data_IF_435169622540
#
_entry.id   IF_435169622540
#
_cell.length_a   1.000
_cell.length_b   1.000
_cell.length_c   1.000
_cell.angle_alpha   90.00
_cell.angle_beta   90.00
_cell.angle_gamma   90.00
#
_symmetry.space_group_name_H-M   'P 1'
#
loop_
_entity.id
_entity.type
_entity.pdbx_description
1 polymer ?
#
# COMPACT_ATOMS: atom_id res chain seq x y z
N UNK A 1 48.12 14.32 -26.56
CA UNK A 1 46.61 15.08 -26.83
C UNK A 1 45.75 14.00 -26.60
N UNK A 2 45.17 13.92 -25.47
CA UNK A 2 44.23 12.84 -25.24
C UNK A 2 43.15 13.89 -24.14
N UNK A 3 42.60 14.55 -24.13
CA UNK A 3 41.92 15.32 -23.47
C UNK A 3 41.09 14.48 -23.32
N UNK A 4 40.83 14.93 -21.63
CA UNK A 4 39.58 14.08 -20.47
C UNK A 4 38.78 14.46 -20.85
N UNK A 5 37.77 13.39 -21.15
CA UNK A 5 36.12 13.31 -21.17
C UNK A 5 35.64 12.51 -20.51
N UNK A 6 35.40 12.97 -19.05
CA UNK A 6 35.20 12.11 -18.13
C UNK A 6 34.29 13.24 -16.56
N UNK A 7 34.15 14.40 -17.31
CA UNK A 7 33.73 15.74 -16.19
C UNK A 7 32.36 16.17 -16.46
N UNK A 8 31.69 15.67 -17.24
CA UNK A 8 30.42 16.55 -17.35
C UNK A 8 29.07 15.57 -17.15
N UNK A 9 29.10 14.67 -16.82
CA UNK A 9 27.87 13.57 -16.82
C UNK A 9 27.16 13.65 -15.26
N UNK A 10 28.02 14.11 -14.54
CA UNK A 10 27.98 14.59 -13.41
C UNK A 10 27.02 15.78 -12.41
N UNK A 11 26.90 16.63 -13.51
CA UNK A 11 26.33 18.07 -13.33
C UNK A 11 24.57 17.63 -13.85
N UNK A 12 24.32 16.84 -14.59
CA UNK A 12 23.07 16.98 -15.35
C UNK A 12 21.74 15.99 -14.25
N UNK A 13 22.42 15.34 -13.52
CA UNK A 13 21.50 14.68 -12.31
C UNK A 13 21.12 15.81 -11.27
N UNK A 14 22.19 17.26 -10.82
CA UNK A 14 21.63 17.82 -9.72
C UNK A 14 20.16 18.88 -10.14
N UNK A 15 20.16 18.74 -11.28
CA UNK A 15 19.10 20.08 -11.52
C UNK A 15 17.66 19.79 -11.87
N UNK A 16 17.65 18.23 -11.80
CA UNK A 16 16.39 18.01 -11.52
C UNK A 16 15.72 17.22 -10.16
N UNK A 17 16.52 17.76 -8.92
CA UNK A 17 16.28 17.92 -7.91
C UNK A 17 15.66 19.40 -7.18
N UNK A 18 15.92 20.18 -8.32
CA UNK A 18 15.28 21.40 -7.66
C UNK A 18 13.89 22.26 -7.79
N UNK A 19 13.23 21.12 -8.77
CA UNK A 19 11.81 21.69 -9.71
C UNK A 19 10.63 21.34 -9.10
N UNK A 20 11.08 20.88 -8.10
CA UNK A 20 9.91 19.69 -6.93
C UNK A 20 9.39 20.25 -6.09
N UNK A 21 9.84 21.62 -5.18
CA UNK A 21 9.06 22.36 -4.29
C UNK A 21 7.80 23.36 -4.72
N UNK A 22 6.93 23.06 -5.17
CA UNK A 22 5.74 23.72 -4.74
C UNK A 22 5.67 24.33 -3.56
N UNK A 23 4.79 25.12 -2.87
CA UNK A 23 4.74 24.76 -1.68
C UNK A 23 2.86 24.69 -1.99
N UNK A 24 2.91 23.54 -1.47
CA UNK A 24 1.46 23.26 -0.46
C UNK A 24 0.47 24.05 -0.20
N UNK A 25 -0.34 23.75 -0.55
CA UNK A 25 -1.39 25.60 0.09
C UNK A 25 -2.27 24.58 1.05
N UNK A 26 -2.09 24.73 2.84
CA UNK A 26 -2.80 24.54 3.40
C UNK A 26 -4.37 24.12 3.01
N UNK A 27 -4.41 22.98 3.02
CA UNK A 27 -5.50 22.44 3.19
C UNK A 27 -5.77 22.18 3.84
N UNK A 28 -6.63 22.84 4.41
CA UNK A 28 -7.64 22.64 6.11
C UNK A 28 -8.61 21.67 5.47
N UNK A 29 -8.40 20.50 5.75
CA UNK A 29 -9.35 19.55 5.55
C UNK A 29 -10.32 19.09 6.69
N UNK A 30 -11.43 20.34 6.56
CA UNK A 30 -12.45 19.79 7.31
C UNK A 30 -13.50 18.40 7.25
N UNK A 31 -12.74 17.63 8.30
CA UNK A 31 -13.75 16.46 8.84
C UNK A 31 -13.97 16.48 10.40
N UNK A 32 -14.08 17.46 10.73
CA UNK A 32 -14.41 17.24 12.50
C UNK A 32 -15.74 16.44 12.75
N UNK A 33 -15.29 15.25 12.32
CA UNK A 33 -16.19 14.21 13.08
C UNK A 33 -16.18 14.66 14.48
N UNK A 34 -17.24 14.78 15.49
CA UNK A 34 -17.29 14.71 16.70
C UNK A 34 -16.59 13.36 17.22
N UNK A 35 -15.95 12.95 17.62
CA UNK A 35 -15.29 11.84 18.38
C UNK A 35 -15.18 11.92 19.77
N UNK A 36 -16.55 11.49 20.00
CA UNK A 36 -16.98 11.13 21.99
C UNK A 36 -15.82 10.60 22.13
N UNK A 37 -15.08 10.85 22.91
CA UNK A 37 -14.21 10.34 23.83
C UNK A 37 -15.01 9.47 24.86
N UNK A 38 -14.55 8.18 24.92
CA UNK A 38 -15.17 7.41 26.22
C UNK A 38 -14.21 6.67 26.80
N UNK A 39 -15.01 6.07 28.23
CA UNK A 39 -13.67 6.15 29.26
C UNK A 39 -13.57 4.14 28.76
N UNK A 40 -13.86 3.63 27.45
CA UNK A 40 -13.58 2.13 27.02
C UNK A 40 -14.31 2.26 25.59
N UNK A 41 -13.68 1.60 24.77
CA UNK A 41 -13.88 1.27 22.97
C UNK A 41 -15.05 0.57 23.06
N UNK A 42 -15.67 1.25 22.30
CA UNK A 42 -17.50 1.26 22.40
C UNK A 42 -17.78 0.30 20.86
N UNK A 43 -16.84 0.61 19.90
CA UNK A 43 -16.67 -0.33 19.18
C UNK A 43 -15.84 -1.14 18.99
N UNK A 44 -15.98 -2.87 18.70
CA UNK A 44 -14.99 -3.99 18.48
C UNK A 44 -14.98 -3.95 16.99
N UNK A 45 -13.75 -3.86 16.79
CA UNK A 45 -13.70 -4.54 15.41
C UNK A 45 -13.08 -5.73 15.61
N UNK A 46 -12.91 -6.73 14.58
CA UNK A 46 -12.16 -7.65 14.22
C UNK A 46 -11.52 -7.97 12.68
N UNK A 47 -11.04 -8.92 12.57
CA UNK A 47 -10.39 -8.87 11.12
C UNK A 47 -8.55 -9.54 10.90
N UNK A 48 -8.26 -9.85 9.89
CA UNK A 48 -6.94 -9.84 9.71
C UNK A 48 -6.52 -8.43 9.83
N UNK A 49 -5.25 -8.52 10.49
CA UNK A 49 -4.01 -7.08 10.48
C UNK A 49 -2.71 -7.37 9.60
N UNK A 50 -2.67 -8.35 9.19
CA UNK A 50 -1.81 -8.16 8.40
C UNK A 50 -1.75 -9.32 7.15
N UNK A 51 -1.67 -9.18 5.99
CA UNK A 51 -2.04 -9.77 4.85
C UNK A 51 -1.04 -9.64 3.48
N UNK A 52 -0.85 -10.07 2.81
CA UNK A 52 0.37 -10.53 1.46
C UNK A 52 -0.78 -10.71 0.82
N UNK A 53 -0.51 -9.82 -0.87
CA UNK A 53 -1.48 -10.01 -2.21
C UNK A 53 0.08 -10.20 -3.22
N UNK A 54 -0.59 -10.22 -4.00
CA UNK A 54 0.44 -9.93 -5.33
C UNK A 54 1.22 -8.83 -6.02
N UNK A 55 0.26 -8.07 -5.08
CA UNK A 55 1.45 -6.23 -4.99
C UNK A 55 2.15 -6.69 -4.01
N UNK A 56 2.96 -7.93 -3.41
CA UNK A 56 3.86 -7.58 -2.52
C UNK A 56 5.06 -8.45 -2.80
N UNK A 57 6.35 -8.16 -2.86
CA UNK A 57 8.03 -8.74 -3.06
C UNK A 57 7.86 -10.31 -2.21
N UNK A 58 7.78 -10.33 -1.45
CA UNK A 58 7.83 -11.57 -0.52
C UNK A 58 6.50 -12.50 -0.76
N UNK A 59 5.51 -12.27 -1.79
CA UNK A 59 4.28 -12.60 -2.46
C UNK A 59 4.87 -13.06 -3.65
N UNK A 60 5.55 -12.56 -4.13
CA UNK A 60 6.12 -12.87 -5.47
C UNK A 60 7.50 -14.54 -4.96
N UNK A 61 8.36 -13.88 -3.64
CA UNK A 61 8.91 -14.96 -3.54
C UNK A 61 8.55 -16.46 -2.84
N UNK A 62 7.00 -15.86 -2.23
CA UNK A 62 6.55 -17.56 -1.97
C UNK A 62 5.76 -18.07 -2.78
N UNK A 63 5.45 -17.54 -3.73
CA UNK A 63 4.08 -17.95 -5.00
C UNK A 63 2.55 -17.58 -4.75
N UNK A 64 2.68 -16.89 -4.00
CA UNK A 64 1.11 -16.41 -3.57
C UNK A 64 0.41 -15.37 -5.23
N UNK A 65 -0.32 -15.80 -5.31
CA UNK A 65 -1.04 -15.02 -6.30
C UNK A 65 -2.33 -14.09 -6.72
N UNK A 66 -3.09 -14.12 -5.65
CA UNK A 66 -3.94 -13.78 -5.28
C UNK A 66 -3.86 -12.06 -5.33
N UNK A 67 -4.67 -11.23 -5.35
CA UNK A 67 -4.65 -10.10 -5.63
C UNK A 67 -5.41 -8.64 -4.43
N UNK A 68 -5.23 -7.90 -4.07
CA UNK A 68 -6.22 -6.66 -3.40
C UNK A 68 -7.55 -7.39 -3.53
N UNK A 69 -7.96 -7.20 -4.16
CA UNK A 69 -9.71 -7.88 -5.12
C UNK A 69 -10.04 -8.90 -4.78
N UNK A 70 -9.12 -10.11 -4.43
CA UNK A 70 -9.68 -11.38 -4.05
C UNK A 70 -9.58 -11.68 -2.67
N UNK A 71 -8.39 -10.54 -1.86
CA UNK A 71 -8.43 -10.77 -0.71
C UNK A 71 -9.48 -9.85 0.31
N UNK A 72 -10.08 -8.79 -0.30
CA UNK A 72 -11.43 -8.04 -0.08
C UNK A 72 -12.44 -8.81 -0.14
N UNK A 73 -12.72 -9.40 -1.19
CA UNK A 73 -13.67 -10.47 -1.35
C UNK A 73 -13.91 -11.51 -0.38
N UNK A 74 -12.60 -12.28 0.12
CA UNK A 74 -12.70 -12.94 0.72
C UNK A 74 -12.76 -12.99 2.30
N UNK A 75 -12.66 -12.05 2.54
CA UNK A 75 -12.51 -10.75 4.04
C UNK A 75 -14.01 -10.76 3.80
N UNK A 76 -14.87 -10.31 2.90
CA UNK A 76 -16.43 -10.58 2.98
C UNK A 76 -17.33 -11.47 2.87
N UNK A 77 -16.32 -12.64 2.92
CA UNK A 77 -17.08 -13.85 2.94
C UNK A 77 -17.68 -14.45 1.78
N UNK A 78 -16.61 -13.58 0.64
CA UNK A 78 -17.41 -14.62 -0.77
C UNK A 78 -16.46 -15.61 -1.16
N UNK A 79 -16.77 -16.70 -1.85
CA UNK A 79 -15.81 -17.44 -2.05
C UNK A 79 -14.56 -17.14 -2.82
N UNK A 80 -13.49 -17.39 -2.23
CA UNK A 80 -12.27 -17.41 -3.60
C UNK A 80 -11.16 -18.83 -4.12
N UNK A 81 -10.76 -18.86 -4.69
CA UNK A 81 -9.83 -20.06 -4.97
C UNK A 81 -8.11 -19.33 -4.35
N UNK A 82 -7.74 -20.19 -3.76
CA UNK A 82 -6.52 -20.11 -3.13
C UNK A 82 -5.48 -20.20 -4.37
N UNK A 83 -4.17 -19.94 -4.23
CA UNK A 83 -3.16 -20.15 -4.95
C UNK A 83 -2.67 -21.23 -5.46
N UNK A 84 -3.26 -22.46 -4.56
CA UNK A 84 -3.07 -24.05 -4.44
C UNK A 84 -4.62 -24.34 -5.03
N UNK A 85 -5.34 -23.57 -5.43
CA UNK A 85 -6.64 -24.12 -6.57
C UNK A 85 -7.71 -24.25 -5.41
N UNK A 86 -7.55 -24.91 -4.04
CA UNK A 86 -8.56 -24.68 -2.91
C UNK A 86 -9.88 -23.57 -3.18
N UNK A 87 -10.74 -24.17 -3.08
CA UNK A 87 -11.87 -23.28 -2.55
C UNK A 87 -11.89 -22.83 -1.05
N UNK A 88 -11.42 -21.58 -0.81
CA UNK A 88 -11.56 -21.11 0.32
C UNK A 88 -13.00 -20.17 0.54
N UNK A 89 -13.48 -20.36 1.48
CA UNK A 89 -14.38 -18.94 2.02
C UNK A 89 -14.37 -19.04 3.88
N UNK A 90 -14.42 -17.77 4.33
CA UNK A 90 -14.49 -17.71 5.98
C UNK A 90 -16.12 -18.03 6.38
N UNK A 91 -16.35 -18.88 7.58
CA UNK A 91 -17.22 -19.20 7.95
C UNK A 91 -18.49 -17.95 8.03
N UNK A 92 -17.48 -16.67 9.00
CA UNK A 92 -17.92 -15.25 9.04
C UNK A 92 -17.48 -14.30 8.58
N UNK A 93 -17.59 -13.54 7.68
CA UNK A 93 -16.78 -11.88 7.62
C UNK A 93 -16.40 -11.29 9.30
#
# INVERSE_FOLDING_TARGET
>A
MTLSIKTSLTLGIALLALAACNPTGNSTSKTDAEIKLTAYPERVYWGDTHLHTSNSIDAFAFGAKLGPGDALRFARGEQVTSTGGLKAKLDRP
#
